data_IF_241515470921
#
_entry.id   IF_241515470921
#
_cell.length_a   1.000
_cell.length_b   1.000
_cell.length_c   1.000
_cell.angle_alpha   90.00
_cell.angle_beta   90.00
_cell.angle_gamma   90.00
#
_symmetry.space_group_name_H-M   'P 1'
#
loop_
_entity.id
_entity.type
_entity.pdbx_description
1 polymer ?
#
# COMPACT_ATOMS: atom_id res chain seq x y z
N UNK A 1 -47.31 19.70 39.81
CA UNK A 1 -45.82 19.33 39.89
C UNK A 1 -45.93 18.32 38.98
N UNK A 2 -45.23 18.70 37.50
CA UNK A 2 -45.27 17.51 36.48
C UNK A 2 -43.79 17.16 36.79
N UNK A 3 -44.10 15.36 36.60
CA UNK A 3 -42.01 15.13 36.43
C UNK A 3 -41.63 15.56 35.35
N UNK A 4 -40.19 15.81 35.77
CA UNK A 4 -39.53 16.00 34.47
C UNK A 4 -38.97 14.80 33.31
N UNK A 5 -38.95 15.09 32.52
CA UNK A 5 -38.25 14.54 31.71
C UNK A 5 -37.12 14.11 31.39
N UNK A 6 -36.97 12.71 31.40
CA UNK A 6 -35.27 12.54 31.89
C UNK A 6 -34.84 11.85 30.29
N UNK A 7 -34.85 12.88 28.94
CA UNK A 7 -34.33 13.34 27.77
C UNK A 7 -33.10 14.06 27.90
N UNK A 8 -32.07 13.39 27.10
CA UNK A 8 -30.53 14.08 26.58
C UNK A 8 -29.90 14.05 27.89
N UNK A 9 -29.27 13.40 28.56
CA UNK A 9 -27.97 12.96 28.52
C UNK A 9 -27.12 12.01 27.35
N UNK A 10 -26.89 13.57 26.63
CA UNK A 10 -26.07 12.81 25.15
C UNK A 10 -24.47 12.16 25.50
N UNK A 11 -24.13 10.81 25.96
CA UNK A 11 -23.10 10.69 26.22
C UNK A 11 -22.30 11.53 25.56
N UNK A 12 -20.84 11.98 25.96
CA UNK A 12 -19.74 12.92 25.25
C UNK A 12 -19.09 12.08 24.69
N UNK A 13 -19.03 12.50 23.32
CA UNK A 13 -18.44 11.60 22.02
C UNK A 13 -16.81 10.89 22.76
N UNK A 14 -17.02 9.60 23.19
CA UNK A 14 -15.90 9.11 23.09
C UNK A 14 -14.74 9.90 22.85
N UNK A 15 -13.73 9.81 23.38
CA UNK A 15 -12.86 10.71 22.93
C UNK A 15 -11.80 10.02 22.24
N UNK A 16 -11.25 10.27 20.33
CA UNK A 16 -11.14 10.00 19.35
C UNK A 16 -9.52 9.57 20.16
N UNK A 17 -9.63 8.04 19.44
CA UNK A 17 -7.76 7.47 19.81
C UNK A 17 -6.89 7.95 19.72
N UNK A 18 -6.07 7.84 19.97
CA UNK A 18 -4.68 9.00 20.29
C UNK A 18 -4.22 8.44 19.22
N UNK A 19 -3.53 9.63 18.52
CA UNK A 19 -3.09 9.24 17.17
C UNK A 19 -1.73 9.28 17.01
N UNK A 20 -1.34 7.93 16.33
CA UNK A 20 0.03 7.41 15.99
C UNK A 20 0.86 8.12 15.06
N UNK A 21 1.40 9.39 16.32
CA UNK A 21 2.07 10.71 15.37
C UNK A 21 3.70 10.32 14.92
N UNK A 22 3.88 9.07 15.69
CA UNK A 22 5.03 8.37 15.01
C UNK A 22 5.12 7.28 13.32
N UNK A 23 3.67 7.03 13.41
CA UNK A 23 3.51 6.31 12.36
C UNK A 23 3.25 7.33 11.25
N UNK A 24 2.59 8.07 11.61
CA UNK A 24 2.21 10.12 10.50
C UNK A 24 3.69 9.93 9.75
N UNK A 25 4.92 10.18 11.01
CA UNK A 25 6.18 10.71 10.80
C UNK A 25 6.65 9.43 9.75
N UNK A 26 6.82 8.47 10.13
CA UNK A 26 7.36 7.67 9.26
C UNK A 26 7.12 7.62 7.73
N UNK A 27 5.96 7.21 7.83
CA UNK A 27 5.02 7.55 6.58
C UNK A 27 5.75 8.44 5.89
N UNK A 28 5.22 9.45 6.56
CA UNK A 28 5.49 10.97 5.58
C UNK A 28 6.79 11.05 5.06
N UNK A 29 8.32 10.70 6.02
CA UNK A 29 9.41 10.60 5.70
C UNK A 29 9.10 9.67 4.12
N UNK A 30 8.82 8.02 4.66
CA UNK A 30 9.28 7.61 3.16
C UNK A 30 8.67 8.23 2.53
N UNK A 31 7.58 8.80 1.91
CA UNK A 31 6.67 9.60 1.04
C UNK A 31 7.83 10.56 0.20
N UNK A 32 8.64 11.31 1.20
CA UNK A 32 9.65 12.12 0.50
C UNK A 32 10.68 11.52 0.14
N UNK A 33 11.38 10.89 0.66
CA UNK A 33 12.16 9.27 0.39
C UNK A 33 12.08 8.93 -1.57
N UNK A 34 10.60 8.36 -1.54
CA UNK A 34 10.67 8.00 -2.69
C UNK A 34 10.15 9.25 -3.92
N UNK A 35 9.68 10.29 -3.17
CA UNK A 35 9.91 11.38 -4.20
C UNK A 35 11.56 12.06 -4.46
N UNK A 36 12.53 11.51 -3.65
CA UNK A 36 13.67 11.99 -4.09
C UNK A 36 14.50 11.39 -4.60
N UNK A 37 13.53 9.95 -4.43
CA UNK A 37 14.33 9.10 -4.84
C UNK A 37 14.44 9.21 -6.91
N UNK A 38 12.49 9.24 -6.75
CA UNK A 38 12.59 9.88 -8.65
C UNK A 38 12.99 10.86 -8.87
N UNK A 39 13.15 11.92 -8.37
CA UNK A 39 13.42 13.16 -8.79
C UNK A 39 14.96 13.11 -8.61
N UNK A 40 15.51 12.84 -8.21
CA UNK A 40 17.24 12.29 -7.88
C UNK A 40 17.67 11.44 -9.30
N UNK A 41 16.92 10.33 -9.67
CA UNK A 41 17.00 9.77 -10.77
C UNK A 41 17.18 10.61 -11.76
N UNK A 42 16.33 11.71 -11.58
CA UNK A 42 16.59 12.40 -13.09
C UNK A 42 17.11 14.17 -13.08
N UNK A 43 17.62 14.17 -12.13
CA UNK A 43 18.21 15.94 -11.44
C UNK A 43 19.54 15.53 -11.22
N UNK A 44 19.59 14.05 -10.35
CA UNK A 44 21.02 13.83 -9.96
C UNK A 44 22.15 12.67 -10.08
N UNK A 45 21.70 12.43 -11.76
CA UNK A 45 22.23 10.99 -12.08
C UNK A 45 23.63 10.51 -11.35
N UNK A 46 24.53 11.34 -11.26
CA UNK A 46 25.99 10.83 -10.81
C UNK A 46 25.30 10.58 -9.67
N UNK A 47 25.50 11.87 -8.33
CA UNK A 47 25.13 11.07 -7.14
C UNK A 47 24.40 10.07 -6.59
N UNK A 48 22.81 9.82 -7.70
CA UNK A 48 22.05 8.40 -7.49
C UNK A 48 23.19 7.47 -8.08
N UNK A 49 24.03 7.05 -9.14
CA UNK A 49 24.73 6.69 -9.13
C UNK A 49 25.61 6.05 -7.90
N UNK A 50 26.24 6.90 -7.33
CA UNK A 50 27.19 6.93 -6.26
C UNK A 50 26.55 6.55 -4.65
N UNK A 51 24.81 6.82 -4.57
CA UNK A 51 24.24 6.32 -3.47
C UNK A 51 23.86 5.07 -3.86
N UNK A 52 23.32 4.49 -4.79
CA UNK A 52 23.00 2.98 -5.48
C UNK A 52 24.13 1.81 -5.19
N UNK A 53 25.28 2.15 -5.35
CA UNK A 53 26.43 1.54 -4.22
C UNK A 53 26.03 1.02 -3.00
N UNK A 54 25.16 1.56 -2.62
CA UNK A 54 25.00 1.35 -1.04
C UNK A 54 23.58 1.45 -0.16
N UNK A 55 22.63 2.03 -0.98
CA UNK A 55 21.49 1.95 -0.97
C UNK A 55 20.21 2.37 -1.76
N UNK A 56 19.83 1.34 -2.27
CA UNK A 56 18.11 2.62 -3.00
C UNK A 56 17.34 2.97 -1.91
N UNK A 57 17.04 3.90 -2.10
CA UNK A 57 16.15 4.57 -0.68
C UNK A 57 14.58 4.33 -1.73
N UNK A 58 14.67 4.30 -3.02
CA UNK A 58 13.16 4.23 -3.50
C UNK A 58 12.54 2.40 -2.65
N UNK A 59 13.25 1.54 -2.34
CA UNK A 59 12.97 0.14 -2.08
C UNK A 59 12.95 0.58 -0.40
N UNK A 60 13.73 1.12 0.11
CA UNK A 60 13.75 1.20 1.41
C UNK A 60 12.25 2.46 1.88
N UNK A 61 12.26 3.51 1.42
CA UNK A 61 10.48 4.11 1.16
C UNK A 61 9.79 3.23 1.15
N UNK A 62 9.77 2.32 -0.04
CA UNK A 62 8.26 1.19 -0.18
C UNK A 62 8.02 0.00 0.59
N UNK A 63 9.50 -0.54 1.75
CA UNK A 63 9.01 -1.51 2.37
C UNK A 63 8.94 -1.18 3.77
N UNK A 64 9.26 0.47 4.06
CA UNK A 64 8.62 1.45 5.37
C UNK A 64 7.44 1.23 5.05
N UNK A 65 6.78 1.79 3.86
CA UNK A 65 4.92 2.13 3.91
C UNK A 65 4.30 0.89 3.77
N UNK A 66 5.05 -0.50 3.52
CA UNK A 66 4.06 -1.91 3.81
C UNK A 66 4.42 -2.15 5.62
N UNK A 67 5.39 -2.01 5.64
CA UNK A 67 5.46 -2.22 7.53
C UNK A 67 4.77 -1.79 8.08
N UNK A 68 4.74 -0.17 7.43
CA UNK A 68 3.56 0.65 8.64
C UNK A 68 2.09 0.76 8.06
N UNK A 69 2.17 -0.20 6.71
CA UNK A 69 0.28 -0.66 6.20
C UNK A 69 0.20 -1.24 6.97
N UNK A 70 0.91 -2.47 6.96
CA UNK A 70 0.91 -3.89 7.76
C UNK A 70 0.38 -3.35 9.34
N UNK A 71 0.97 -2.77 10.36
CA UNK A 71 0.91 -2.31 11.82
C UNK A 71 -0.61 -1.67 11.67
N UNK A 72 -1.08 -0.72 10.56
CA UNK A 72 -2.34 0.17 10.68
C UNK A 72 -3.33 -0.67 10.51
N UNK A 73 -3.70 -0.76 9.25
CA UNK A 73 -4.77 -1.45 8.17
C UNK A 73 -5.29 -2.58 9.06
N UNK A 74 -5.20 -4.05 9.36
CA UNK A 74 -5.80 -4.57 10.57
C UNK A 74 -6.10 -3.77 12.07
N UNK A 75 -5.81 -3.01 12.53
CA UNK A 75 -6.00 -2.58 14.13
C UNK A 75 -7.40 -1.34 13.06
N UNK A 76 -7.73 -0.61 12.13
CA UNK A 76 -8.34 0.36 11.70
C UNK A 76 -9.69 -0.87 11.10
N UNK A 77 -9.46 -2.17 10.26
CA UNK A 77 -10.87 -3.18 10.63
C UNK A 77 -11.30 -2.96 11.51
N UNK A 78 -11.07 -3.85 12.96
CA UNK A 78 -11.13 -3.96 14.16
C UNK A 78 -11.81 -2.78 14.90
N UNK A 79 -11.58 -1.57 14.67
CA UNK A 79 -11.73 -0.32 15.28
C UNK A 79 -12.92 0.09 14.26
N UNK A 80 -13.28 -0.22 13.29
CA UNK A 80 -14.12 -0.55 12.39
C UNK A 80 -15.50 -1.02 12.84
N UNK A 81 -15.25 -2.47 13.39
CA UNK A 81 -15.79 -3.61 13.81
C UNK A 81 -17.01 -4.06 13.19
N UNK A 82 -16.71 -3.38 11.73
CA UNK A 82 -17.34 -3.97 10.42
C UNK A 82 -16.81 -3.73 8.93
N UNK A 83 -16.72 -5.19 8.34
CA UNK A 83 -16.50 -4.62 7.34
C UNK A 83 -16.71 -3.44 5.85
N UNK A 84 -17.43 -3.47 6.07
CA UNK A 84 -18.56 -2.49 5.08
C UNK A 84 -17.92 -0.75 5.17
N UNK A 85 -18.03 -0.70 7.07
CA UNK A 85 -17.40 0.10 7.17
C UNK A 85 -15.97 0.01 6.83
N UNK A 86 -15.21 -0.07 6.76
CA UNK A 86 -13.64 -0.87 6.70
C UNK A 86 -13.56 -0.13 4.95
N UNK A 87 -14.77 -0.85 4.55
CA UNK A 87 -14.13 -0.34 2.58
C UNK A 87 -14.77 0.72 2.46
N UNK A 88 -15.60 1.56 3.23
CA UNK A 88 -16.36 2.82 2.93
C UNK A 88 -14.86 3.60 3.12
N UNK A 89 -14.55 3.49 4.25
CA UNK A 89 -13.37 4.05 4.46
C UNK A 89 -12.30 4.00 3.77
N UNK A 90 -11.96 3.04 3.07
CA UNK A 90 -10.75 2.72 2.27
C UNK A 90 -10.71 3.25 1.17
N UNK A 91 -12.49 3.22 0.14
CA UNK A 91 -12.64 3.60 -0.74
C UNK A 91 -12.53 5.71 -1.20
N UNK A 92 -13.18 6.17 0.06
CA UNK A 92 -12.92 7.48 0.37
C UNK A 92 -11.49 7.96 0.86
N UNK A 93 -10.32 7.33 1.01
CA UNK A 93 -9.40 7.55 1.45
C UNK A 93 -8.42 7.29 0.06
N UNK A 94 -8.71 6.56 -0.68
CA UNK A 94 -7.92 6.38 -2.07
C UNK A 94 -8.63 6.93 -3.05
N UNK A 95 -9.62 6.20 -3.75
CA UNK A 95 -10.16 6.24 -4.97
C UNK A 95 -10.36 8.16 -5.08
N UNK A 96 -10.68 8.78 -4.80
CA UNK A 96 -10.76 10.11 -5.26
C UNK A 96 -9.74 11.39 -5.61
N UNK A 97 -7.92 10.68 -5.25
CA UNK A 97 -6.73 11.49 -5.30
C UNK A 97 -6.13 10.23 -6.53
N UNK A 98 -6.43 8.83 -6.51
CA UNK A 98 -6.27 8.06 -7.68
C UNK A 98 -6.89 8.55 -8.99
N UNK A 99 -8.33 9.10 -8.69
CA UNK A 99 -9.03 9.04 -10.17
C UNK A 99 -8.36 10.58 -10.48
N UNK A 100 -7.77 11.65 -9.43
CA UNK A 100 -7.25 13.15 -10.32
C UNK A 100 -6.21 13.00 -10.86
N UNK A 101 -5.00 11.70 -10.05
CA UNK A 101 -3.98 11.11 -10.95
C UNK A 101 -4.35 10.85 -12.18
N UNK A 102 -5.22 9.47 -12.29
CA UNK A 102 -5.43 9.14 -13.77
C UNK A 102 -5.69 10.35 -14.71
N UNK A 103 -6.63 10.94 -14.31
CA UNK A 103 -7.50 11.91 -15.22
C UNK A 103 -6.08 13.00 -15.89
N UNK A 104 -5.33 13.18 -14.49
CA UNK A 104 -4.19 14.02 -15.19
C UNK A 104 -3.06 13.46 -16.06
N UNK A 105 -3.45 12.21 -15.81
CA UNK A 105 -2.46 11.35 -16.73
C UNK A 105 -2.93 11.32 -17.74
N UNK A 106 -4.14 11.26 -18.13
CA UNK A 106 -5.07 10.59 -19.33
C UNK A 106 -5.20 11.94 -20.20
N UNK A 107 -5.19 13.30 -19.50
CA UNK A 107 -4.81 14.92 -20.13
C UNK A 107 -3.88 15.42 -20.69
N UNK A 108 -2.74 14.58 -20.47
CA UNK A 108 -1.28 14.82 -20.61
C UNK A 108 -1.14 13.52 -21.97
N UNK A 109 -1.37 12.92 -21.81
CA UNK A 109 -1.57 11.59 -23.05
C UNK A 109 -2.29 12.13 -24.55
N UNK A 110 -3.30 13.11 -23.90
CA UNK A 110 -4.71 13.44 -25.09
C UNK A 110 -3.78 14.57 -25.70
N UNK A 111 -3.39 15.64 -24.60
CA UNK A 111 -2.46 16.66 -25.17
C UNK A 111 -1.48 16.12 -25.96
N UNK A 112 -0.78 15.18 -26.21
CA UNK A 112 0.15 14.71 -26.90
C UNK A 112 1.87 15.08 -26.36
N UNK A 113 1.18 15.38 -24.90
CA UNK A 113 2.29 15.80 -24.19
C UNK A 113 3.21 14.99 -23.25
N UNK A 114 2.97 13.75 -23.40
CA UNK A 114 3.10 12.33 -22.60
C UNK A 114 2.13 11.24 -22.96
N UNK A 115 2.81 10.00 -23.65
CA UNK A 115 1.66 9.12 -24.24
C UNK A 115 2.19 8.46 -22.55
N UNK A 116 0.31 8.16 -22.61
CA UNK A 116 0.57 6.94 -21.33
C UNK A 116 1.47 5.68 -22.22
N UNK A 117 2.58 5.48 -21.46
CA UNK A 117 3.63 4.21 -21.64
C UNK A 117 2.65 4.01 -23.31
N UNK A 118 3.90 4.27 -24.43
CA UNK A 118 3.66 3.42 -25.23
C UNK A 118 3.37 2.13 -25.49
N UNK A 119 2.07 2.24 -26.43
CA UNK A 119 1.59 1.26 -26.54
C UNK A 119 0.13 0.54 -24.86
N UNK A 120 0.10 1.29 -23.94
CA UNK A 120 -0.84 1.16 -22.79
C UNK A 120 -2.00 0.71 -23.53
N UNK A 121 -2.75 1.47 -24.31
CA UNK A 121 -4.00 1.44 -24.86
C UNK A 121 -3.81 0.79 -26.24
N UNK A 122 -2.72 0.79 -26.86
CA UNK A 122 -2.70 -0.27 -28.26
C UNK A 122 -2.42 -1.17 -28.08
N UNK A 123 -1.67 -1.67 -27.07
CA UNK A 123 -1.78 -3.23 -26.81
C UNK A 123 -2.53 -4.15 -25.92
N UNK A 124 -3.53 -3.25 -25.39
CA UNK A 124 -4.54 -3.77 -24.02
C UNK A 124 -5.32 -3.29 -24.16
N UNK A 125 -6.73 -4.01 -24.68
CA UNK A 125 -8.08 -3.57 -24.86
C UNK A 125 -8.61 -2.27 -23.59
N UNK A 126 -8.80 -1.50 -23.64
CA UNK A 126 -9.20 -0.44 -22.92
C UNK A 126 -9.96 -0.78 -21.76
N UNK A 127 -11.23 -1.58 -22.13
CA UNK A 127 -11.42 -2.49 -21.05
C UNK A 127 -10.81 -2.58 -19.59
N UNK A 128 -9.68 -3.60 -19.90
CA UNK A 128 -9.03 -4.29 -19.28
C UNK A 128 -8.29 -3.36 -18.60
N UNK A 129 -7.91 -2.09 -19.31
CA UNK A 129 -6.84 -1.09 -18.55
C UNK A 129 -7.88 -0.62 -17.36
N UNK A 130 -9.18 -0.31 -17.96
CA UNK A 130 -9.80 0.77 -17.29
C UNK A 130 -10.51 -0.48 -15.61
N UNK A 131 -10.81 -1.55 -16.56
CA UNK A 131 -10.79 -2.72 -15.21
C UNK A 131 -9.53 -2.87 -13.54
N UNK A 132 -7.99 -3.09 -14.57
CA UNK A 132 -7.10 -3.04 -13.39
C UNK A 132 -6.71 -1.58 -12.98
N UNK A 133 -7.29 -0.18 -13.47
CA UNK A 133 -7.02 0.55 -12.82
C UNK A 133 -8.26 0.71 -11.56
N UNK A 134 -9.10 0.87 -11.83
CA UNK A 134 -10.23 0.51 -11.12
C UNK A 134 -10.46 -0.67 -9.79
N UNK A 135 -9.69 -1.67 -10.20
CA UNK A 135 -8.88 -2.69 -9.24
C UNK A 135 -8.24 -2.50 -7.94
N UNK A 136 -7.20 -1.45 -8.96
CA UNK A 136 -5.96 -1.20 -8.65
C UNK A 136 -5.23 -2.21 -8.35
N UNK A 137 -5.35 -3.18 -9.14
CA UNK A 137 -4.77 -4.48 -9.32
C UNK A 137 -3.63 -4.59 -10.61
N UNK A 138 -3.69 -3.94 -10.95
CA UNK A 138 -3.07 -3.60 -12.57
C UNK A 138 -1.57 -4.05 -12.74
N UNK A 139 -0.80 -4.81 -11.69
CA UNK A 139 0.25 -5.02 -11.62
C UNK A 139 0.00 -6.66 -11.25
N UNK A 140 -1.02 -7.08 -10.67
CA UNK A 140 -1.30 -8.53 -10.52
C UNK A 140 -2.56 -8.67 -11.77
N UNK A 141 -2.90 -8.26 -12.58
CA UNK A 141 -3.42 -8.19 -13.80
C UNK A 141 -2.92 -7.83 -15.08
N UNK A 142 -1.47 -7.64 -15.19
CA UNK A 142 -0.49 -7.96 -16.20
C UNK A 142 -0.22 -6.91 -17.06
N UNK A 143 -1.32 -5.92 -16.65
CA UNK A 143 -1.69 -4.22 -17.18
C UNK A 143 -0.54 -3.43 -16.84
N UNK A 144 0.07 -2.54 -17.53
CA UNK A 144 0.89 -1.58 -17.49
C UNK A 144 0.80 -0.68 -16.35
N UNK A 145 0.91 0.04 -15.36
CA UNK A 145 0.89 1.12 -14.60
C UNK A 145 0.67 2.68 -15.29
N UNK A 146 -0.37 3.66 -14.94
CA UNK A 146 -0.70 4.59 -15.77
C UNK A 146 0.57 5.62 -15.01
N UNK A 147 0.70 5.18 -14.11
CA UNK A 147 2.08 6.08 -13.44
C UNK A 147 2.76 5.03 -12.35
N UNK A 148 4.17 5.02 -12.43
CA UNK A 148 5.05 3.81 -12.06
C UNK A 148 4.46 3.41 -10.60
N UNK A 149 4.45 4.50 -9.67
CA UNK A 149 4.33 4.11 -8.05
C UNK A 149 2.79 3.53 -8.24
N UNK A 150 2.00 3.12 -8.64
CA UNK A 150 0.75 2.67 -8.83
C UNK A 150 0.76 0.77 -8.17
N UNK A 151 1.89 0.45 -9.07
CA UNK A 151 2.24 -1.32 -8.30
C UNK A 151 2.34 -1.44 -7.18
N UNK A 152 2.88 -0.66 -6.19
CA UNK A 152 2.19 -0.51 -4.66
C UNK A 152 0.71 -1.25 -4.31
N UNK A 153 -0.01 -0.10 -5.03
CA UNK A 153 -1.27 -0.12 -4.54
C UNK A 153 -1.93 -1.93 -5.05
N UNK A 154 -1.32 -2.09 -5.92
CA UNK A 154 -2.31 -3.73 -6.01
C UNK A 154 -2.12 -4.69 -4.69
N UNK A 155 -0.42 -4.42 -4.17
CA UNK A 155 -0.17 -5.38 -3.37
C UNK A 155 -0.74 -4.68 -1.73
N UNK A 156 -1.10 -3.50 -1.98
CA UNK A 156 -2.08 -3.17 -0.53
C UNK A 156 -3.16 -3.33 -0.88
N UNK A 157 -4.16 -3.47 -1.77
CA UNK A 157 -5.40 -4.08 -2.05
C UNK A 157 -5.50 -5.20 -1.66
N UNK A 158 -4.34 -6.29 -2.26
CA UNK A 158 -4.16 -7.34 -1.89
C UNK A 158 -4.68 -7.85 -0.49
N UNK A 159 -3.69 -7.05 0.28
CA UNK A 159 -3.49 -6.90 1.33
C UNK A 159 -5.22 -7.02 2.27
N UNK A 160 -5.51 -5.45 1.42
CA UNK A 160 -7.31 -5.36 2.06
C UNK A 160 -7.87 -6.86 2.35
N UNK A 161 -7.83 -7.27 1.02
CA UNK A 161 -9.10 -8.59 0.76
C UNK A 161 -8.36 -9.44 2.06
N UNK A 162 -6.96 -9.93 2.00
CA UNK A 162 -6.33 -11.23 3.23
C UNK A 162 -7.08 -10.47 4.26
N UNK A 163 -6.99 -9.71 4.86
CA UNK A 163 -6.86 -9.28 6.16
C UNK A 163 -8.46 -9.23 6.30
N UNK A 164 -9.58 -8.64 5.69
CA UNK A 164 -10.74 -9.16 5.38
C UNK A 164 -10.98 -10.72 5.60
N UNK A 165 -10.16 -11.34 4.90
CA UNK A 165 -10.49 -12.88 4.91
C UNK A 165 -10.31 -13.28 6.26
N UNK A 166 -8.91 -13.01 6.47
CA UNK A 166 -8.34 -13.36 8.20
C UNK A 166 -9.20 -13.30 9.33
N UNK A 167 -9.82 -11.73 8.96
CA UNK A 167 -10.75 -11.11 10.23
C UNK A 167 -12.19 -12.19 10.32
N UNK A 168 -13.06 -12.34 9.05
CA UNK A 168 -13.95 -13.11 8.88
C UNK A 168 -13.82 -14.66 9.67
N UNK A 169 -12.06 -15.31 9.52
CA UNK A 169 -11.89 -16.22 9.98
C UNK A 169 -11.97 -16.43 11.25
N UNK A 170 -11.75 -15.08 11.89
CA UNK A 170 -11.03 -15.07 13.35
C UNK A 170 -9.77 -15.77 13.49
N UNK A 171 -9.05 -15.67 12.51
CA UNK A 171 -7.44 -15.84 12.18
C UNK A 171 -6.82 -14.52 12.36
N UNK A 172 -6.88 -14.05 12.41
CA UNK A 172 -6.01 -12.49 11.94
C UNK A 172 -5.21 -11.93 13.28
N UNK A 173 -5.72 -12.04 14.73
CA UNK A 173 -5.07 -12.48 15.64
C UNK A 173 -4.42 -13.06 16.29
N UNK A 174 -4.16 -14.35 16.01
CA UNK A 174 -3.51 -15.31 16.75
C UNK A 174 -2.42 -15.78 15.63
N UNK A 175 -2.37 -15.56 14.31
CA UNK A 175 -1.70 -16.22 13.24
C UNK A 175 -1.18 -14.89 12.31
N UNK A 176 -0.41 -13.48 12.61
CA UNK A 176 -0.07 -13.03 11.74
C UNK A 176 1.36 -13.43 11.74
N UNK A 177 1.84 -13.62 12.40
CA UNK A 177 3.13 -14.18 12.67
C UNK A 177 3.66 -15.11 12.14
N UNK A 178 3.14 -16.07 12.13
CA UNK A 178 2.72 -17.60 11.24
C UNK A 178 2.30 -17.38 10.22
N UNK A 179 1.73 -16.33 9.57
CA UNK A 179 1.44 -16.07 8.13
C UNK A 179 2.67 -15.48 7.49
N UNK A 180 2.92 -14.67 7.78
CA UNK A 180 4.14 -13.86 7.99
C UNK A 180 5.44 -15.06 7.58
N UNK A 181 5.28 -15.71 8.56
CA UNK A 181 6.88 -16.81 8.21
C UNK A 181 6.39 -17.62 7.06
N UNK A 182 5.11 -17.88 7.20
CA UNK A 182 4.58 -18.83 6.26
C UNK A 182 5.27 -17.97 4.51
N UNK A 183 4.83 -16.99 4.36
CA UNK A 183 4.62 -15.85 3.30
C UNK A 183 6.61 -16.37 2.92
N UNK A 184 7.14 -15.81 4.05
CA UNK A 184 8.49 -16.06 3.99
C UNK A 184 9.50 -17.03 3.99
N UNK A 185 8.77 -18.10 3.99
CA UNK A 185 9.15 -20.13 3.28
C UNK A 185 8.59 -20.11 2.13
N UNK A 186 7.36 -19.68 1.73
CA UNK A 186 6.96 -19.82 0.36
C UNK A 186 7.78 -18.52 -0.96
N UNK A 187 7.95 -17.53 -0.02
CA UNK A 187 9.05 -16.63 -1.00
C UNK A 187 10.73 -17.36 -1.67
N UNK A 188 10.87 -18.53 -0.76
CA UNK A 188 12.04 -18.83 -0.78
C UNK A 188 12.15 -20.31 -1.74
N UNK A 189 10.72 -20.56 -1.48
CA UNK A 189 10.86 -21.88 -2.20
C UNK A 189 9.78 -21.89 -3.37
N UNK A 190 9.20 -21.18 -4.10
CA UNK A 190 7.99 -21.05 -4.66
C UNK A 190 8.96 -20.24 -5.53
N UNK A 191 9.74 -18.95 -5.40
CA UNK A 191 9.97 -18.10 -6.17
C UNK A 191 10.53 -18.49 -7.66
N UNK A 192 11.36 -19.78 -7.86
CA UNK A 192 12.25 -20.01 -8.87
C UNK A 192 11.55 -21.19 -9.62
N UNK A 193 10.17 -21.56 -9.28
CA UNK A 193 9.14 -22.14 -10.22
C UNK A 193 7.98 -21.61 -11.08
N UNK A 194 7.61 -20.57 -10.16
CA UNK A 194 5.85 -20.00 -10.96
C UNK A 194 6.49 -18.74 -11.72
N UNK A 195 6.15 -18.60 -13.18
CA UNK A 195 6.09 -17.96 -13.79
C UNK A 195 5.47 -16.56 -14.04
N UNK A 196 6.01 -15.44 -14.04
CA UNK A 196 5.36 -13.86 -13.80
C UNK A 196 4.08 -14.22 -15.29
N UNK A 197 3.52 -13.53 -14.83
CA UNK A 197 1.91 -13.35 -15.62
C UNK A 197 1.22 -14.36 -16.44
N UNK A 198 1.57 -15.87 -15.69
CA UNK A 198 1.15 -16.72 -16.04
C UNK A 198 -0.26 -16.99 -16.66
N UNK A 199 -1.48 -16.71 -15.47
CA UNK A 199 -2.37 -16.47 -16.09
C UNK A 199 -3.19 -15.67 -17.50
N UNK A 200 -2.40 -14.83 -17.41
CA UNK A 200 -3.08 -13.71 -18.26
C UNK A 200 -2.42 -14.57 -19.88
N UNK A 201 -0.89 -14.80 -19.50
CA UNK A 201 -0.19 -14.98 -20.52
C UNK A 201 -1.09 -16.88 -21.29
N UNK A 202 -1.41 -17.42 -20.83
CA UNK A 202 -2.34 -18.20 -20.99
C UNK A 202 -3.56 -17.89 -21.40
N UNK A 203 -4.15 -17.22 -20.95
CA UNK A 203 -5.76 -17.05 -21.30
C UNK A 203 -6.08 -15.55 -21.97
N UNK A 204 -5.16 -14.52 -22.00
CA UNK A 204 -5.24 -13.36 -22.08
C UNK A 204 -5.35 -12.39 -21.00
N UNK A 205 -4.80 -11.00 -21.06
CA UNK A 205 -5.25 -10.13 -20.60
C UNK A 205 -6.35 -9.69 -19.97
N UNK A 206 -7.12 -9.01 -21.24
CA UNK A 206 -8.35 -8.86 -20.84
C UNK A 206 -9.18 -9.64 -20.23
N UNK A 207 -9.46 -10.99 -20.64
CA UNK A 207 -10.41 -11.94 -20.06
C UNK A 207 -9.85 -12.16 -18.66
N UNK A 208 -8.28 -12.45 -18.14
CA UNK A 208 -8.25 -12.71 -16.55
C UNK A 208 -8.76 -11.11 -16.04
N UNK A 209 -8.46 -9.94 -16.37
CA UNK A 209 -8.78 -8.60 -15.85
C UNK A 209 -9.90 -8.31 -15.83
N UNK A 210 -11.10 -8.77 -16.89
CA UNK A 210 -12.61 -8.53 -16.38
C UNK A 210 -13.23 -9.40 -15.36
N UNK A 211 -12.60 -10.88 -15.44
CA UNK A 211 -13.21 -11.50 -14.26
C UNK A 211 -12.77 -11.48 -13.38
N UNK A 212 -10.96 -11.37 -13.38
CA UNK A 212 -10.48 -10.79 -11.54
C UNK A 212 -11.62 -9.42 -11.11
N UNK A 213 -11.97 -8.67 -11.67
CA UNK A 213 -12.55 -7.23 -11.50
C UNK A 213 -14.04 -7.56 -11.09
N UNK A 214 -14.82 -8.29 -11.98
CA UNK A 214 -15.75 -9.46 -11.52
C UNK A 214 -15.93 -9.89 -10.31
N UNK A 215 -15.23 -10.82 -9.83
CA UNK A 215 -14.91 -11.42 -9.03
C UNK A 215 -14.83 -10.48 -7.94
N UNK A 216 -13.81 -9.51 -7.87
CA UNK A 216 -13.74 -8.90 -6.16
C UNK A 216 -14.46 -7.74 -6.01
N UNK A 217 -15.52 -7.42 -7.40
CA UNK A 217 -16.78 -6.82 -7.03
C UNK A 217 -17.62 -7.72 -6.24
N UNK A 218 -17.79 -8.45 -6.50
CA UNK A 218 -18.74 -9.71 -6.01
C UNK A 218 -18.29 -9.63 -4.92
N UNK A 219 -16.94 -10.16 -4.37
CA UNK A 219 -16.72 -10.58 -3.12
C UNK A 219 -16.34 -9.26 -2.08
N UNK A 220 -16.38 -8.01 -2.49
CA UNK A 220 -16.85 -6.88 -1.74
C UNK A 220 -18.10 -6.53 -1.98
N UNK A 221 -18.75 -6.72 -2.45
CA UNK A 221 -20.60 -6.58 -2.76
C UNK A 221 -21.20 -7.57 -1.01
N UNK A 222 -20.64 -9.13 -1.53
CA UNK A 222 -20.83 -9.93 -0.59
C UNK A 222 -20.35 -9.65 1.17
N UNK A 223 -18.85 -9.15 0.83
CA UNK A 223 -18.52 -8.92 2.40
C UNK A 223 -19.06 -7.56 3.19
N UNK A 224 -19.98 -6.95 2.00
CA UNK A 224 -20.51 -5.75 2.68
C UNK A 224 -22.09 -5.85 3.06
N UNK A 225 -22.62 -7.54 3.03
CA UNK A 225 -23.59 -7.72 3.23
C UNK A 225 -23.93 -8.37 4.61
N UNK A 226 -25.41 -8.19 5.38
CA UNK A 226 -25.76 -7.79 6.54
C UNK A 226 -25.77 -9.63 7.05
N UNK A 227 -26.29 -10.61 6.18
CA UNK A 227 -26.05 -12.09 6.62
C UNK A 227 -24.84 -12.76 6.94
N UNK A 228 -24.96 -13.36 7.91
CA UNK A 228 -23.77 -13.86 8.35
C UNK A 228 -22.73 -14.39 7.97
N UNK A 229 -23.37 -15.20 6.45
CA UNK A 229 -22.90 -16.20 5.77
C UNK A 229 -22.28 -15.77 4.63
N UNK A 230 -23.05 -14.81 3.83
CA UNK A 230 -22.75 -13.71 2.90
C UNK A 230 -21.68 -13.20 3.24
N UNK A 231 -21.68 -12.20 4.07
CA UNK A 231 -20.26 -11.68 3.89
C UNK A 231 -18.70 -12.52 4.32
N UNK A 232 -19.01 -13.78 5.44
CA UNK A 232 -17.82 -14.34 4.75
C UNK A 232 -17.53 -15.22 3.81
N UNK A 233 -18.32 -15.77 2.94
CA UNK A 233 -18.54 -16.06 1.54
C UNK A 233 -17.93 -14.96 0.81
N UNK A 234 -17.93 -13.84 1.23
CA UNK A 234 -17.94 -12.17 0.02
C UNK A 234 -15.79 -12.52 0.38
N UNK A 235 -15.49 -12.25 1.95
CA UNK A 235 -14.57 -12.28 2.36
C UNK A 235 -13.97 -13.42 2.18
N UNK A 236 -13.94 -14.84 2.17
CA UNK A 236 -13.21 -15.77 1.48
C UNK A 236 -12.69 -15.52 0.24
N UNK A 237 -13.96 -15.85 -0.88
CA UNK A 237 -14.02 -15.40 -2.17
C UNK A 237 -12.52 -14.20 -2.40
N UNK A 238 -12.69 -13.11 -1.64
CA UNK A 238 -11.78 -11.67 -2.12
C UNK A 238 -10.28 -12.38 -1.63
N UNK A 239 -10.30 -13.12 -0.50
CA UNK A 239 -9.01 -13.72 -0.04
C UNK A 239 -8.34 -15.13 -0.80
N UNK A 240 -9.23 -15.57 -1.46
CA UNK A 240 -8.73 -16.22 -2.89
C UNK A 240 -8.69 -15.73 -4.11
N UNK A 241 -9.46 -14.69 -4.01
CA UNK A 241 -8.97 -14.13 -5.35
C UNK A 241 -7.51 -13.68 -5.21
N UNK A 242 -6.97 -13.04 -3.80
CA UNK A 242 -6.24 -12.08 -3.84
C UNK A 242 -4.46 -13.39 -3.90
N UNK A 243 -4.75 -14.41 -3.07
CA UNK A 243 -3.80 -15.46 -3.45
C UNK A 243 -4.01 -16.10 -4.57
N UNK A 244 -4.66 -16.08 -5.42
CA UNK A 244 -4.82 -16.51 -7.17
C UNK A 244 -3.89 -15.70 -7.82
N UNK A 245 -4.30 -14.47 -7.84
CA UNK A 245 -3.49 -13.49 -8.71
C UNK A 245 -2.15 -12.78 -8.28
N UNK A 246 -1.49 -13.24 -6.48
CA UNK A 246 -0.15 -12.96 -5.94
C UNK A 246 0.44 -14.16 -6.68
N UNK A 247 0.01 -15.71 -6.53
CA UNK A 247 0.66 -16.73 -6.89
C UNK A 247 0.70 -16.86 -8.59
N UNK A 248 0.00 -16.88 -9.24
CA UNK A 248 -0.47 -16.82 -10.53
C UNK A 248 -0.88 -15.88 -12.02
N UNK A 249 -0.32 -14.79 -11.48
CA UNK A 249 -0.48 -13.34 -12.52
C UNK A 249 -0.52 -12.30 -12.29
N UNK A 250 0.56 -12.41 -11.03
CA UNK A 250 2.14 -11.13 -10.50
C UNK A 250 3.10 -10.54 -11.79
N UNK A 251 3.02 -9.50 -11.79
CA UNK A 251 3.67 -8.81 -13.41
C UNK A 251 5.58 -9.12 -12.14
N UNK A 252 5.86 -9.00 -11.31
CA UNK A 252 7.32 -8.86 -10.42
C UNK A 252 6.97 -10.46 -9.86
N UNK A 253 8.57 -11.03 -9.76
CA UNK A 253 8.95 -12.43 -9.62
C UNK A 253 7.85 -12.41 -8.10
N UNK A 254 7.13 -13.81 -7.95
CA UNK A 254 6.26 -14.16 -6.83
C UNK A 254 6.77 -14.15 -5.51
N UNK A 255 8.12 -14.48 -5.77
CA UNK A 255 9.26 -14.27 -4.29
C UNK A 255 8.97 -13.21 -3.47
N UNK A 256 9.29 -11.79 -5.06
CA UNK A 256 8.90 -10.61 -4.30
C UNK A 256 7.20 -9.73 -3.72
N UNK A 257 6.37 -10.31 -4.66
CA UNK A 257 5.32 -10.05 -3.96
C UNK A 257 4.88 -10.86 -2.65
N UNK A 258 5.24 -12.16 -2.03
CA UNK A 258 5.04 -12.83 -0.87
C UNK A 258 5.65 -11.80 0.15
N UNK A 259 7.30 -11.89 -0.23
CA UNK A 259 7.71 -10.96 0.72
C UNK A 259 7.15 -9.38 1.14
N UNK A 260 6.46 -9.04 0.20
CA UNK A 260 6.04 -7.74 0.45
C UNK A 260 4.56 -7.84 1.54
N UNK A 261 4.01 -8.78 0.75
CA UNK A 261 3.00 -9.43 1.53
C UNK A 261 3.69 -9.90 3.64
N UNK A 262 4.45 -10.25 3.40
CA UNK A 262 4.93 -10.61 4.56
C UNK A 262 5.81 -9.73 5.73
N UNK A 263 6.60 -8.48 4.71
CA UNK A 263 6.87 -7.08 5.22
C UNK A 263 5.43 -6.92 6.31
N UNK A 264 4.10 -6.66 5.68
CA UNK A 264 3.23 -6.16 5.61
C UNK A 264 2.26 -6.83 7.17
N UNK A 265 2.57 -8.24 7.19
CA UNK A 265 2.34 -9.35 8.01
C UNK A 265 3.03 -9.02 9.38
N UNK A 266 4.81 -8.92 9.22
CA UNK A 266 5.39 -8.51 9.94
C UNK A 266 5.03 -7.53 10.87
N UNK A 267 4.66 -6.14 10.45
CA UNK A 267 4.02 -4.90 10.84
C UNK A 267 2.75 -5.35 11.75
N UNK A 268 2.20 -5.99 11.04
CA UNK A 268 0.81 -7.07 11.80
C UNK A 268 1.05 -7.22 13.58
N UNK A 269 2.10 -8.56 13.23
CA UNK A 269 2.81 -9.19 14.55
C UNK A 269 3.38 -8.52 15.30
N UNK A 270 3.98 -7.11 14.94
CA UNK A 270 5.35 -6.25 15.59
C UNK A 270 3.53 -5.81 16.30
N UNK A 271 2.52 -5.22 15.92
CA UNK A 271 1.40 -4.65 16.44
C UNK A 271 0.84 -5.65 17.63
N UNK A 272 0.44 -6.81 17.49
CA UNK A 272 0.10 -8.02 17.78
C UNK A 272 0.89 -8.19 19.28
N UNK A 273 2.29 -8.05 19.38
CA UNK A 273 3.19 -8.46 20.62
C UNK A 273 3.23 -7.32 20.96
N UNK A 274 3.07 -6.18 20.91
CA UNK A 274 3.25 -4.62 21.50
C UNK A 274 1.56 -5.10 22.29
N UNK A 275 0.86 -5.02 21.98
CA UNK A 275 -0.91 -5.05 22.78
C UNK A 275 -0.89 -6.99 23.59
N UNK A 276 0.39 -7.82 23.35
CA UNK A 276 0.05 -9.04 24.20
C UNK A 276 -0.71 -9.87 23.63
N UNK A 277 -1.37 -9.96 22.40
CA UNK A 277 -1.85 -10.83 21.77
C UNK A 277 -0.99 -11.91 21.34
N UNK A 278 -0.06 -12.06 20.79
CA UNK A 278 1.48 -13.11 20.55
C UNK A 278 2.58 -12.55 21.53
N UNK A 279 3.46 -13.44 21.43
CA UNK A 279 4.67 -13.60 22.73
C UNK A 279 5.53 -12.45 21.21
N UNK A 280 6.64 -11.85 22.47
CA UNK A 280 7.53 -11.48 21.74
C UNK A 280 8.40 -12.24 20.90
N UNK A 281 8.56 -13.29 21.63
CA UNK A 281 9.60 -14.04 20.60
C UNK A 281 8.71 -14.38 19.04
N UNK A 282 7.56 -14.81 19.50
CA UNK A 282 6.79 -15.18 17.72
C UNK A 282 6.88 -13.95 17.00
N UNK A 283 6.92 -12.64 16.99
CA UNK A 283 6.82 -11.66 16.50
C UNK A 283 8.52 -11.58 15.78
N UNK A 284 9.21 -11.46 16.83
CA UNK A 284 10.81 -11.29 16.66
C UNK A 284 11.08 -12.72 15.25
N UNK A 285 10.79 -14.15 15.81
CA UNK A 285 10.66 -15.22 14.60
C UNK A 285 10.32 -14.75 13.13
N UNK A 286 8.88 -14.12 13.45
CA UNK A 286 8.38 -13.86 12.17
C UNK A 286 9.17 -12.29 11.41
N UNK A 287 9.41 -11.27 11.97
CA UNK A 287 10.19 -10.52 11.44
C UNK A 287 11.82 -10.92 11.03
N UNK A 288 12.53 -11.93 11.63
CA UNK A 288 13.77 -12.24 11.30
C UNK A 288 13.54 -13.19 9.91
N UNK A 289 12.15 -14.15 9.98
CA UNK A 289 11.90 -15.15 8.99
C UNK A 289 11.91 -13.74 7.40
N UNK A 290 11.20 -12.72 7.56
CA UNK A 290 11.01 -11.69 6.29
C UNK A 290 11.90 -11.29 6.22
N UNK A 291 12.91 -10.75 7.10
CA UNK A 291 14.16 -10.07 6.73
C UNK A 291 15.01 -11.22 5.89
N UNK A 292 15.33 -12.17 6.48
CA UNK A 292 16.21 -13.52 5.70
C UNK A 292 15.25 -13.73 4.45
N UNK A 293 13.93 -14.10 4.04
CA UNK A 293 13.54 -14.12 2.99
C UNK A 293 13.80 -13.08 1.66
N UNK A 294 13.29 -11.75 2.31
CA UNK A 294 13.76 -10.80 1.37
C UNK A 294 15.60 -10.51 0.92
N UNK A 295 16.07 -11.26 1.80
CA UNK A 295 17.94 -10.99 1.62
C UNK A 295 18.03 -12.05 0.74
N UNK A 296 17.65 -13.06 1.13
CA UNK A 296 18.21 -14.64 0.40
C UNK A 296 17.17 -14.35 -1.28
N UNK A 297 16.20 -14.11 -0.94
CA UNK A 297 14.94 -14.03 -2.61
C UNK A 297 15.81 -12.98 -3.66
N UNK A 298 16.21 -11.79 -2.34
CA UNK A 298 16.81 -10.96 -3.34
C UNK A 298 18.45 -10.92 -4.14
N UNK A 299 19.36 -11.83 -3.00
CA UNK A 299 20.60 -11.60 -3.42
C UNK A 299 20.15 -12.96 -4.54
N UNK A 300 19.53 -14.36 -4.50
CA UNK A 300 19.48 -15.09 -5.31
C UNK A 300 18.56 -14.23 -6.87
N UNK A 301 17.88 -13.17 -6.83
CA UNK A 301 17.06 -12.82 -7.66
C UNK A 301 18.08 -12.10 -8.50
N UNK A 302 19.11 -11.19 -7.62
CA UNK A 302 20.16 -10.40 -8.60
C UNK A 302 21.35 -11.16 -8.99
N UNK A 303 21.70 -12.59 -8.52
CA UNK A 303 22.53 -13.37 -9.50
C UNK A 303 22.33 -14.16 -10.53
N UNK A 304 21.19 -14.38 -10.56
CA UNK A 304 20.12 -15.03 -11.23
C UNK A 304 20.09 -14.10 -12.84
N UNK A 305 19.72 -13.14 -12.92
CA UNK A 305 18.88 -11.99 -13.72
C UNK A 305 19.65 -10.95 -14.07
N UNK A 306 20.80 -10.35 -12.63
CA UNK A 306 21.84 -9.48 -13.10
C UNK A 306 23.20 -9.71 -12.81
N UNK A 307 23.40 -10.73 -13.26
CA UNK A 307 25.51 -11.37 -13.30
C UNK A 307 25.74 -10.57 -13.89
N UNK A 308 27.11 -9.99 -13.24
CA UNK A 308 28.03 -9.20 -14.30
C UNK A 308 28.46 -8.25 -12.56
N UNK A 309 29.52 -7.26 -13.64
CA UNK A 309 30.03 -6.14 -13.02
C UNK A 309 29.07 -5.22 -11.79
N UNK A 310 28.01 -4.89 -11.92
CA UNK A 310 26.55 -4.38 -11.28
C UNK A 310 26.57 -5.32 -9.79
N UNK A 311 26.37 -6.54 -10.03
CA UNK A 311 25.80 -7.53 -9.19
C UNK A 311 26.12 -7.10 -7.89
N UNK A 312 27.17 -7.17 -7.53
CA UNK A 312 27.95 -7.45 -5.99
C UNK A 312 27.30 -5.54 -5.16
N UNK A 313 27.47 -5.07 -6.28
CA UNK A 313 26.59 -3.17 -6.10
C UNK A 313 25.32 -3.68 -5.36
N UNK A 314 24.60 -4.28 -6.36
CA UNK A 314 22.76 -4.63 -6.35
C UNK A 314 22.50 -5.25 -5.34
N UNK A 315 23.41 -6.31 -5.03
CA UNK A 315 23.11 -7.31 -3.60
C UNK A 315 23.50 -6.52 -2.30
N UNK A 316 24.83 -5.78 -2.42
CA UNK A 316 24.79 -4.86 -1.02
C UNK A 316 23.50 -3.69 -0.84
N UNK A 317 23.35 -3.17 -2.04
CA UNK A 317 22.31 -2.12 -1.97
C UNK A 317 21.14 -2.55 -1.54
N UNK A 318 20.29 -3.66 -1.72
CA UNK A 318 19.44 -4.02 -1.53
C UNK A 318 19.12 -5.01 0.12
N UNK A 319 20.27 -5.00 0.62
CA UNK A 319 20.79 -6.05 1.88
C UNK A 319 20.88 -4.50 2.53
N UNK A 320 21.32 -3.98 2.75
CA UNK A 320 21.25 -2.37 3.34
C UNK A 320 19.67 -1.81 3.62
N UNK A 321 19.20 -1.80 1.99
CA UNK A 321 17.93 -1.21 1.87
C UNK A 321 17.15 -1.84 2.88
N UNK A 322 17.46 -3.29 3.19
CA UNK A 322 16.03 -3.83 3.88
C UNK A 322 16.74 -3.35 5.58
N UNK A 323 17.70 -3.50 5.82
CA UNK A 323 18.43 -2.84 7.20
C UNK A 323 18.32 -1.57 7.74
N UNK A 324 18.44 -0.78 6.81
CA UNK A 324 17.74 0.67 7.12
C UNK A 324 16.59 0.52 6.95
N UNK A 325 15.41 0.32 6.40
CA UNK A 325 14.04 -0.05 6.72
C UNK A 325 14.01 -0.73 8.45
N UNK A 326 14.39 -1.65 8.26
CA UNK A 326 14.72 -2.23 9.94
C UNK A 326 14.18 -0.97 11.09
N UNK A 327 15.84 -0.61 11.06
CA UNK A 327 16.19 0.19 12.03
C UNK A 327 14.98 1.36 11.80
N UNK A 328 14.98 1.97 10.68
CA UNK A 328 13.92 3.14 10.97
C UNK A 328 13.17 2.91 11.53
N UNK A 329 12.01 1.87 11.42
CA UNK A 329 10.90 1.52 11.47
C UNK A 329 11.00 1.56 13.21
N UNK A 330 12.31 0.67 13.50
CA UNK A 330 12.49 0.45 15.15
C UNK A 330 12.99 1.72 15.81
N UNK A 331 13.79 2.62 15.50
CA UNK A 331 13.38 3.59 15.89
C UNK A 331 12.42 4.83 16.23
N UNK A 332 11.73 4.71 15.11
CA UNK A 332 10.48 5.30 15.47
C UNK A 332 9.72 4.75 16.70
N UNK A 333 9.49 3.53 16.32
CA UNK A 333 8.82 2.49 17.46
C UNK A 333 9.51 2.82 18.89
N UNK A 334 11.31 2.91 19.03
CA UNK A 334 11.49 3.21 20.50
C UNK A 334 11.69 4.77 20.55
N UNK A 335 11.16 5.69 19.78
CA UNK A 335 10.77 6.88 19.93
C UNK A 335 9.68 7.54 20.08
N UNK A 336 8.68 5.92 19.90
CA UNK A 336 7.10 6.19 19.70
C UNK A 336 6.75 7.43 20.97
N UNK A 337 6.72 7.45 22.40
CA UNK A 337 6.65 8.20 24.01
C UNK A 337 7.04 9.64 23.25
N UNK A 338 8.02 10.07 22.07
CA UNK A 338 8.35 11.75 22.80
C UNK A 338 8.00 12.58 21.61
N UNK A 339 8.08 13.14 22.18
CA UNK A 339 7.35 14.71 21.39
C UNK A 339 8.37 14.70 20.03
N UNK A 340 7.00 14.66 19.09
CA UNK A 340 7.78 14.88 17.61
C UNK A 340 7.66 16.02 16.85
N UNK A 341 8.55 16.65 16.44
CA UNK A 341 8.19 17.90 15.68
C UNK A 341 6.86 17.98 14.78
N UNK A 342 5.84 19.26 14.97
CA UNK A 342 4.63 19.34 14.46
C UNK A 342 4.81 18.69 13.50
N UNK A 343 5.85 19.45 12.29
CA UNK A 343 5.91 19.64 10.75
C UNK A 343 5.83 17.47 10.52
N UNK A 344 6.68 16.68 10.66
CA UNK A 344 6.85 15.65 10.71
C UNK A 344 5.41 14.44 10.76
N UNK A 345 4.46 14.60 11.69
CA UNK A 345 2.81 14.09 11.79
C UNK A 345 1.59 15.34 10.55
N UNK A 346 2.25 15.87 10.26
CA UNK A 346 1.63 16.89 9.16
C UNK A 346 2.08 16.01 7.77
N UNK A 347 3.44 16.37 7.43
CA UNK A 347 3.89 14.95 6.09
C UNK A 347 3.22 13.85 5.97
N UNK A 348 2.74 13.27 7.35
CA UNK A 348 2.23 12.17 7.43
C UNK A 348 0.70 12.09 6.61
N UNK A 349 0.19 12.99 7.21
CA UNK A 349 -1.17 13.43 6.71
C UNK A 349 -1.29 13.75 5.57
N UNK A 350 -0.50 14.44 4.73
CA UNK A 350 -0.34 14.41 2.84
C UNK A 350 0.73 13.47 2.27
N UNK A 351 0.96 12.35 3.06
CA UNK A 351 1.98 11.17 2.48
C UNK A 351 1.41 10.34 1.68
N UNK A 352 0.05 9.87 1.31
CA UNK A 352 -0.95 9.78 0.08
C UNK A 352 -1.04 10.68 -1.37
N UNK A 353 -0.92 11.74 -0.84
CA UNK A 353 -0.90 13.15 -1.97
C UNK A 353 0.16 12.80 -2.66
N UNK A 354 1.50 13.20 -1.63
CA UNK A 354 2.83 13.29 -2.05
C UNK A 354 3.18 11.99 -2.66
N UNK A 355 2.76 10.98 -2.49
CA UNK A 355 3.31 9.72 -2.89
C UNK A 355 2.39 9.48 -4.58
N UNK A 356 1.74 10.25 -4.29
CA UNK A 356 0.60 9.55 -5.79
C UNK A 356 0.90 10.70 -7.04
N UNK A 357 0.85 12.40 -6.55
CA UNK A 357 1.17 13.30 -6.99
C UNK A 357 2.56 13.50 -7.87
N UNK A 358 4.01 13.40 -7.20
CA UNK A 358 5.25 13.05 -7.63
C UNK A 358 5.95 12.80 -9.35
N UNK A 359 5.10 11.79 -9.25
CA UNK A 359 5.60 11.21 -10.71
C UNK A 359 5.08 12.28 -11.66
N UNK A 360 3.18 12.53 -11.66
CA UNK A 360 2.92 13.88 -12.34
C UNK A 360 4.11 14.84 -12.07
N UNK A 361 4.27 15.43 -11.21
CA UNK A 361 5.05 16.84 -11.44
C UNK A 361 6.33 16.64 -12.01
N UNK A 362 7.01 15.10 -11.86
CA UNK A 362 8.33 15.29 -12.36
C UNK A 362 8.09 15.37 -13.54
N UNK A 363 7.13 14.86 -14.47
CA UNK A 363 6.80 14.24 -15.44
C UNK A 363 6.51 15.72 -16.16
N UNK A 364 5.97 16.96 -15.18
CA UNK A 364 5.44 18.44 -16.08
C UNK A 364 7.00 19.05 -15.98
N UNK A 365 7.77 18.34 -14.83
CA UNK A 365 9.04 19.84 -14.36
C UNK A 365 10.11 18.84 -15.80
N UNK A 366 10.20 17.75 -16.38
CA UNK A 366 11.01 16.80 -17.29
C UNK A 366 10.50 17.43 -18.63
N UNK A 367 9.33 17.69 -18.62
CA UNK A 367 8.72 18.26 -19.99
C UNK A 367 9.07 19.97 -20.26
N UNK A 368 8.89 20.71 -18.81
CA UNK A 368 9.73 22.41 -19.00
C UNK A 368 10.55 22.40 -18.98
N UNK A 369 11.65 21.56 -18.28
CA UNK A 369 13.03 21.90 -17.88
C UNK A 369 13.65 21.14 -18.52
N UNK A 370 13.33 19.60 -19.12
CA UNK A 370 14.19 18.84 -19.98
C UNK A 370 14.75 17.91 -19.06
N UNK A 371 15.49 17.08 -18.89
CA UNK A 371 16.71 15.98 -18.39
C UNK A 371 17.65 16.57 -18.64
N UNK A 372 18.61 17.02 -17.51
CA UNK A 372 19.50 17.39 -17.49
C UNK A 372 20.77 15.97 -17.59
N UNK A 373 21.93 16.06 -18.12
CA UNK A 373 23.11 14.60 -17.93
C UNK A 373 24.49 14.95 -16.95
N UNK A 374 24.01 16.19 -16.03
CA UNK A 374 25.18 16.10 -14.92
C UNK A 374 24.25 16.62 -13.75
N UNK A 375 24.19 15.98 -12.49
CA UNK A 375 24.04 16.30 -11.28
C UNK A 375 23.34 18.24 -11.33
N UNK A 376 22.04 18.20 -11.40
CA UNK A 376 21.66 19.77 -10.92
C UNK A 376 20.52 20.09 -9.94
N UNK A 377 21.51 19.97 -8.80
CA UNK A 377 20.49 20.18 -7.66
C UNK A 377 19.93 21.32 -7.23
N UNK A 378 19.89 22.19 -8.31
CA UNK A 378 19.35 23.53 -8.73
C UNK A 378 17.97 23.24 -8.75
N UNK A 379 17.58 22.23 -9.75
CA UNK A 379 16.22 21.71 -10.51
C UNK A 379 15.48 20.97 -9.26
N UNK A 380 16.51 19.74 -8.50
CA UNK A 380 15.44 19.17 -7.63
C UNK A 380 14.54 19.43 -6.93
N UNK A 381 15.29 20.54 -6.00
CA UNK A 381 15.25 21.61 -5.13
C UNK A 381 13.81 22.36 -5.41
N UNK A 382 13.40 22.93 -5.98
CA UNK A 382 11.86 23.65 -6.40
C UNK A 382 10.74 22.14 -6.91
N UNK A 383 11.36 21.17 -7.41
CA UNK A 383 10.61 19.84 -7.89
C UNK A 383 9.96 19.07 -6.41
N UNK A 384 10.75 19.02 -5.61
CA UNK A 384 10.17 18.81 -4.08
C UNK A 384 9.51 19.85 -3.57
N UNK A 385 9.63 21.05 -3.73
CA UNK A 385 8.87 21.84 -2.93
C UNK A 385 7.59 21.86 -4.13
N UNK A 386 7.98 22.11 -5.31
CA UNK A 386 6.17 21.29 -5.98
C UNK A 386 5.70 20.19 -5.58
N UNK A 387 6.20 19.18 -5.71
CA UNK A 387 5.82 18.06 -4.72
C UNK A 387 4.91 18.09 -3.26
N UNK A 388 5.26 18.91 -2.55
CA UNK A 388 4.64 19.16 -1.14
C UNK A 388 3.68 20.38 -1.31
N UNK A 389 3.62 21.42 -2.94
CA UNK A 389 2.91 22.17 -2.47
C UNK A 389 1.17 21.72 -3.45
N UNK A 390 1.59 20.87 -4.16
CA UNK A 390 1.10 19.72 -5.04
C UNK A 390 0.13 18.92 -4.32
N UNK A 391 1.13 18.14 -3.35
CA UNK A 391 0.44 17.13 -2.53
C UNK A 391 -0.23 17.66 -1.42
N UNK A 392 -0.02 18.89 -0.89
CA UNK A 392 -0.72 20.04 -0.02
C UNK A 392 -2.56 20.54 -0.73
N UNK A 393 -2.43 20.96 -1.85
CA UNK A 393 -3.44 21.65 -2.71
C UNK A 393 -4.00 19.97 -2.73
N UNK A 394 -3.51 19.16 -2.99
CA UNK A 394 -4.77 17.73 -3.54
C UNK A 394 -5.14 17.16 -2.02
N UNK A 395 -4.31 17.02 -1.21
CA UNK A 395 -4.59 16.59 -0.01
C UNK A 395 -6.10 17.70 0.51
N UNK A 396 -6.05 18.43 0.82
CA UNK A 396 -7.00 19.54 0.84
C UNK A 396 -8.23 19.75 0.29
N UNK A 397 -8.11 19.28 -1.08
CA UNK A 397 -9.54 20.04 -1.92
C UNK A 397 -9.68 18.37 -2.34
N UNK A 398 -9.38 17.05 -2.36
CA UNK A 398 -9.70 16.14 -3.07
C UNK A 398 -9.69 15.27 -1.81
N UNK A 399 -8.38 14.92 -1.14
CA UNK A 399 -8.37 13.66 0.25
C UNK A 399 -9.23 14.13 1.28
N UNK A 400 -9.05 15.30 1.45
CA UNK A 400 -9.48 15.29 2.61
C UNK A 400 -11.37 15.56 3.18
N UNK A 401 -11.86 16.27 2.05
CA UNK A 401 -13.10 16.15 2.29
C UNK A 401 -13.48 15.08 1.81
N UNK A 402 -13.37 14.01 1.27
CA UNK A 402 -13.85 12.90 0.51
C UNK A 402 -13.40 11.95 2.53
N UNK A 403 -12.28 12.30 2.60
CA UNK A 403 -12.22 11.65 4.02
C UNK A 403 -13.38 11.66 4.82
N UNK A 404 -14.01 13.23 5.01
CA UNK A 404 -14.97 13.40 5.98
C UNK A 404 -16.32 13.37 5.39
N UNK A 405 -16.44 12.97 4.03
CA UNK A 405 -17.52 12.52 3.86
C UNK A 405 -17.40 10.75 4.04
N UNK A 406 -17.02 9.93 3.90
CA UNK A 406 -16.68 8.31 3.84
C UNK A 406 -17.33 8.37 5.40
N UNK A 407 -16.01 9.22 6.69
CA UNK A 407 -16.38 9.13 8.36
C UNK A 407 -18.16 9.51 8.45
N UNK A 408 -18.68 10.47 7.51
CA UNK A 408 -20.04 10.64 7.64
C UNK A 408 -20.95 9.54 7.53
N UNK A 409 -20.82 8.52 6.42
CA UNK A 409 -21.49 7.95 5.97
C UNK A 409 -20.96 6.27 6.61
N UNK A 410 -19.86 6.26 7.21
CA UNK A 410 -19.49 5.08 8.16
C UNK A 410 -20.35 5.25 9.34
N UNK A 411 -20.54 6.53 10.07
CA UNK A 411 -21.01 6.99 11.05
C UNK A 411 -22.84 6.69 11.24
N UNK A 412 -23.18 6.81 9.87
CA UNK A 412 -24.91 7.15 9.75
C UNK A 412 -25.13 5.35 9.90
N UNK A 413 -24.25 4.70 9.54
CA UNK A 413 -24.54 3.35 9.44
C UNK A 413 -24.37 2.14 11.01
N UNK A 414 -23.73 3.19 11.98
CA UNK A 414 -23.76 2.98 13.37
C UNK A 414 -25.50 3.29 14.23
N UNK A 415 -26.00 4.49 14.04
CA UNK A 415 -27.54 4.93 13.88
C UNK A 415 -28.66 3.81 13.38
N UNK A 416 -28.21 3.50 12.50
CA UNK A 416 -29.45 2.47 12.30
C UNK A 416 -29.84 0.95 12.76
N UNK A 417 -30.78 1.09 13.97
CA UNK A 417 -30.84 0.01 15.06
C UNK A 417 -31.04 -1.37 14.04
N UNK A 418 -30.07 -2.40 14.47
CA UNK A 418 -30.56 -3.52 13.71
C UNK A 418 -29.21 -4.18 13.20
N UNK A 419 -27.97 -4.40 13.85
CA UNK A 419 -26.85 -4.47 13.21
C UNK A 419 -26.48 -4.83 14.54
N UNK A 420 -26.35 -6.19 14.71
CA UNK A 420 -25.79 -7.26 15.72
C UNK A 420 -25.61 -7.23 16.78
N UNK A 421 -26.64 -7.18 17.59
CA UNK A 421 -27.14 -7.54 19.22
C UNK A 421 -27.25 -9.20 18.96
N UNK A 422 -26.19 -9.85 18.94
CA UNK A 422 -26.37 -11.54 18.86
C UNK A 422 -24.66 -12.26 18.29
N UNK A 423 -24.15 -12.06 19.12
CA UNK A 423 -22.88 -13.10 19.43
C UNK A 423 -22.25 -13.16 20.34
N UNK A 424 -22.60 -13.14 21.70
CA UNK A 424 -21.96 -13.43 22.58
C UNK A 424 -22.57 -14.97 23.24
N UNK A 425 -22.17 -16.29 22.19
CA UNK A 425 -22.37 -17.06 23.18
C UNK A 425 -21.58 -18.23 22.85
#
# INVERSE_FOLDING_TARGET
MAPADPAAQADPAAPAAPRLEWLDALRGIAALVVAFHHGGSEYLPEFRHEILRFIDLGDCGVLLFFLVSGYIIPASLERAASVRRFWIGRVFRIYPLLLVVLAAMLLLDRAGVKPLRAGMLESYDASAAVAAHLTMMQDLLAVPNAVNVLWTLSYEMVFYLLVVALFALGRLDRHSATIATALSVGALTVAAVLPVAALSGRFGVTPVALTAAGIMALAIGLACASRPWLWRTGAALGGVLAAVLVLGNSRVPVWQGLGLLAVMFAGTAIRRAERGRISVRAAAVAVTAVAAALVGGGLWHIEVYAPGQTEEVLKRSWTIGIAVTGLAFAAGMALRNRRVPRWLPRLGLISYSVYLVHPVVLTIFNIALGRPSADTPLMLVPYLVAVLVVGTVTYRYAEAPCQRLGRCLARRQRARPGSLAGNRA
#
